data_IF_537349792046
#
_entry.id   IF_537349792046
#
_cell.length_a   1.000
_cell.length_b   1.000
_cell.length_c   1.000
_cell.angle_alpha   90.00
_cell.angle_beta   90.00
_cell.angle_gamma   90.00
#
_symmetry.space_group_name_H-M   'P 1'
#
loop_
_entity.id
_entity.type
_entity.pdbx_description
1 polymer ?
#
# COMPACT_ATOMS: atom_id res chain seq x y z
N UNK A 1 -0.69 25.39 6.83
CA UNK A 1 -0.37 26.16 8.14
C UNK A 1 0.74 27.44 8.00
N UNK A 2 0.64 28.44 8.64
CA UNK A 2 1.37 29.45 8.57
C UNK A 2 3.06 29.64 8.64
N UNK A 3 3.56 28.31 9.75
CA UNK A 3 4.50 28.44 9.81
C UNK A 3 5.32 26.83 9.12
N UNK A 4 4.66 25.91 8.67
CA UNK A 4 4.99 24.46 8.07
C UNK A 4 3.51 23.56 7.19
N UNK A 5 4.45 23.21 6.37
CA UNK A 5 2.80 22.15 5.96
C UNK A 5 3.08 20.69 6.76
N UNK A 6 1.44 20.39 6.66
CA UNK A 6 0.90 19.33 7.20
C UNK A 6 1.84 18.40 7.19
N UNK A 7 2.27 17.67 6.25
CA UNK A 7 2.95 16.94 5.44
C UNK A 7 4.35 16.90 6.29
N UNK A 8 5.22 18.14 6.98
CA UNK A 8 6.10 17.92 7.22
C UNK A 8 5.87 18.04 8.68
N UNK A 9 5.08 18.51 9.47
CA UNK A 9 4.45 18.13 10.84
C UNK A 9 4.57 16.26 11.06
N UNK A 10 3.87 15.81 9.91
CA UNK A 10 3.73 14.39 9.78
C UNK A 10 4.72 13.66 10.29
N UNK A 11 5.53 14.09 9.43
CA UNK A 11 7.19 13.72 9.32
C UNK A 11 7.75 13.53 10.56
N UNK A 12 8.12 15.12 11.17
CA UNK A 12 8.42 15.14 12.73
C UNK A 12 7.46 14.58 13.79
N UNK A 13 6.23 14.39 13.62
CA UNK A 13 5.41 13.18 14.49
C UNK A 13 5.90 11.40 14.40
N UNK A 14 5.72 11.58 13.12
CA UNK A 14 6.57 9.99 13.11
C UNK A 14 8.33 9.58 13.37
N UNK A 15 9.36 10.88 13.24
CA UNK A 15 10.44 10.60 13.66
C UNK A 15 10.32 10.65 15.30
N UNK A 16 9.42 11.65 15.92
CA UNK A 16 9.26 11.57 17.71
C UNK A 16 9.17 10.63 18.05
N UNK A 17 7.77 10.00 17.17
CA UNK A 17 6.97 8.68 17.73
C UNK A 17 6.39 8.10 16.61
N UNK A 18 7.11 6.82 16.28
CA UNK A 18 6.84 6.19 14.99
C UNK A 18 5.30 5.35 15.19
N UNK A 19 5.10 5.04 16.20
CA UNK A 19 4.26 4.50 17.10
C UNK A 19 2.66 5.27 17.25
N UNK A 20 2.77 6.72 16.71
CA UNK A 20 1.52 8.15 16.75
C UNK A 20 0.31 7.73 15.57
N UNK A 21 -0.29 7.43 15.58
CA UNK A 21 -1.36 7.10 14.45
C UNK A 21 -1.61 9.13 13.76
N UNK A 22 -1.48 8.77 12.67
CA UNK A 22 -1.61 9.81 11.75
C UNK A 22 -2.52 10.02 10.86
N UNK A 23 -3.43 11.05 10.92
CA UNK A 23 -4.03 11.49 9.64
C UNK A 23 -3.85 12.85 9.26
N UNK A 24 -4.76 13.22 7.97
CA UNK A 24 -4.06 14.04 7.32
C UNK A 24 -5.52 14.63 6.95
N UNK A 25 -5.70 16.11 7.33
CA UNK A 25 -6.76 16.66 6.76
C UNK A 25 -6.14 17.31 5.41
N UNK A 26 -6.87 17.31 4.08
CA UNK A 26 -6.95 17.86 3.18
C UNK A 26 -7.69 18.38 2.39
N UNK A 27 -7.43 19.45 1.52
CA UNK A 27 -8.27 20.01 0.30
C UNK A 27 -7.97 19.36 -0.70
N UNK A 28 -8.88 19.13 -1.75
CA UNK A 28 -8.34 18.75 -3.19
C UNK A 28 -7.03 19.33 -4.29
N UNK A 29 -6.86 20.42 -3.15
CA UNK A 29 -5.52 21.50 -4.37
C UNK A 29 -4.29 21.38 -3.99
N UNK A 30 -4.01 20.39 -2.94
CA UNK A 30 -2.23 19.89 -2.88
C UNK A 30 -2.04 18.46 -3.20
N UNK A 31 -1.64 18.44 -4.34
CA UNK A 31 -1.19 17.14 -4.58
C UNK A 31 0.38 16.89 -4.26
N UNK A 32 1.13 17.78 -4.08
CA UNK A 32 2.67 17.66 -3.85
C UNK A 32 2.96 17.01 -2.05
N UNK A 33 1.63 18.03 -1.26
CA UNK A 33 1.70 17.49 0.33
C UNK A 33 1.19 16.32 0.32
N UNK A 34 0.04 15.79 -0.57
CA UNK A 34 -0.03 14.96 -0.51
C UNK A 34 0.78 13.63 -0.73
N UNK A 35 1.34 13.72 -1.83
CA UNK A 35 2.74 13.09 -2.15
C UNK A 35 3.93 12.54 -0.92
N UNK A 36 3.82 13.58 -0.39
CA UNK A 36 4.69 13.88 0.55
C UNK A 36 4.54 13.20 1.53
N UNK A 37 3.23 13.36 2.19
CA UNK A 37 2.49 12.58 3.49
C UNK A 37 2.99 11.66 3.34
N UNK A 38 2.39 10.78 2.17
CA UNK A 38 2.51 9.33 1.38
C UNK A 38 4.04 8.88 2.18
N UNK A 39 4.91 9.16 1.24
CA UNK A 39 6.01 8.90 1.01
C UNK A 39 6.76 9.46 2.67
N UNK A 40 6.66 10.21 3.10
CA UNK A 40 7.45 10.92 4.33
C UNK A 40 6.70 10.37 5.80
N UNK A 41 5.43 11.26 5.83
CA UNK A 41 4.76 11.13 6.85
C UNK A 41 3.90 9.82 7.26
N UNK A 42 3.78 8.98 6.49
CA UNK A 42 3.39 7.40 6.52
C UNK A 42 1.83 7.57 7.30
N UNK A 43 1.02 8.43 6.60
CA UNK A 43 -0.16 8.54 7.02
C UNK A 43 -1.11 7.56 7.10
N UNK A 44 -1.73 6.89 8.39
CA UNK A 44 -3.21 6.16 8.06
C UNK A 44 -4.17 6.37 7.35
N UNK A 45 -4.17 7.61 7.65
CA UNK A 45 -6.27 7.79 6.85
C UNK A 45 -5.98 9.76 6.35
N UNK A 46 -6.66 9.97 5.59
CA UNK A 46 -6.96 11.20 4.56
C UNK A 46 -8.71 10.94 5.22
N UNK A 47 -8.78 12.54 5.42
CA UNK A 47 -10.10 12.97 5.36
C UNK A 47 -10.50 14.35 4.73
N UNK A 48 -11.22 14.60 4.05
CA UNK A 48 -11.61 15.23 2.56
C UNK A 48 -11.50 16.83 3.58
N UNK A 49 -11.69 17.86 3.17
CA UNK A 49 -12.04 19.26 3.66
C UNK A 49 -13.50 19.63 2.39
N UNK A 50 -14.63 20.09 3.19
CA UNK A 50 -15.19 20.22 4.29
C UNK A 50 -15.34 19.13 4.86
N UNK A 51 -15.17 18.63 6.42
CA UNK A 51 -15.16 17.34 6.92
C UNK A 51 -16.77 16.96 7.27
N UNK A 52 -16.48 15.71 7.34
CA UNK A 52 -18.03 15.62 8.02
C UNK A 52 -17.97 15.69 9.59
N UNK A 53 -18.24 15.80 11.20
CA UNK A 53 -18.10 15.36 11.86
C UNK A 53 -18.19 14.11 12.74
N UNK A 54 -18.93 13.16 11.87
CA UNK A 54 -19.59 11.64 12.27
C UNK A 54 -18.35 11.27 11.33
N UNK A 55 -17.56 11.46 10.31
CA UNK A 55 -16.68 10.52 9.86
C UNK A 55 -15.19 10.61 10.30
N UNK A 56 -14.87 11.65 11.05
CA UNK A 56 -13.75 12.73 11.91
C UNK A 56 -13.71 11.37 13.20
N UNK A 57 -14.79 11.58 13.88
CA UNK A 57 -14.79 10.67 15.31
C UNK A 57 -14.98 9.34 14.98
N UNK A 58 -15.28 8.75 13.80
CA UNK A 58 -15.08 6.82 13.23
C UNK A 58 -13.79 6.93 13.16
N UNK A 59 -12.90 7.87 12.34
CA UNK A 59 -11.80 7.55 11.89
C UNK A 59 -11.09 8.12 12.80
N UNK A 60 -10.59 8.94 14.31
CA UNK A 60 -10.06 8.73 15.20
C UNK A 60 -10.20 8.04 15.83
N UNK A 61 -11.09 7.22 16.01
CA UNK A 61 -11.86 6.24 17.08
C UNK A 61 -10.88 5.08 16.76
N UNK A 62 -11.04 4.09 15.48
CA UNK A 62 -10.25 3.63 14.68
C UNK A 62 -9.04 3.98 14.80
N UNK A 63 -8.56 4.55 14.72
CA UNK A 63 -6.86 5.45 15.23
C UNK A 63 -6.92 5.57 16.70
N UNK A 64 -7.08 5.30 17.29
CA UNK A 64 -6.76 5.48 18.84
C UNK A 64 -7.05 3.59 19.25
N UNK A 65 -8.30 3.01 18.70
CA UNK A 65 -7.96 1.84 19.06
C UNK A 65 -7.33 1.04 18.29
N UNK A 66 -6.42 1.45 17.06
CA UNK A 66 -5.08 0.63 16.71
C UNK A 66 -3.86 0.73 17.79
N UNK A 67 -3.94 2.06 17.87
CA UNK A 67 -2.59 2.96 18.90
C UNK A 67 -2.88 2.26 20.32
N UNK A 68 -3.90 1.94 20.65
CA UNK A 68 -3.80 1.69 22.16
C UNK A 68 -3.25 -0.11 22.04
N UNK A 69 -4.00 -0.95 20.88
CA UNK A 69 -3.73 -2.71 20.50
C UNK A 69 -2.18 -2.43 20.34
N UNK A 70 -1.62 -2.15 19.53
CA UNK A 70 -0.11 -1.81 18.73
C UNK A 70 1.18 -1.83 20.10
N UNK A 71 0.57 -0.34 20.94
CA UNK A 71 1.61 0.24 22.22
C UNK A 71 1.36 -0.96 23.41
N UNK A 72 0.34 -1.92 23.53
CA UNK A 72 0.04 -3.11 24.22
C UNK A 72 0.82 -4.17 23.51
N UNK A 73 1.38 -4.20 22.78
CA UNK A 73 2.00 -5.31 21.75
C UNK A 73 3.67 -4.84 22.01
N UNK A 74 4.05 -3.61 22.21
CA UNK A 74 5.62 -2.93 21.90
C UNK A 74 6.16 -3.50 23.40
N UNK A 75 5.36 -4.31 24.13
CA UNK A 75 5.35 -3.99 25.28
C UNK A 75 6.41 -5.25 26.01
N UNK A 76 6.34 -6.19 24.81
CA UNK A 76 6.82 -7.87 25.12
C UNK A 76 7.30 -7.81 23.51
N UNK A 77 8.92 -7.46 24.06
CA UNK A 77 10.43 -7.08 23.05
C UNK A 77 10.39 -9.07 22.55
N UNK A 78 9.43 -10.29 22.31
CA UNK A 78 10.28 -10.95 21.89
C UNK A 78 9.64 -10.87 20.29
N UNK A 79 10.35 -10.67 19.57
CA UNK A 79 10.56 -11.24 17.94
C UNK A 79 10.53 -12.18 17.68
N UNK A 80 9.45 -12.90 17.89
CA UNK A 80 9.46 -14.43 17.31
C UNK A 80 9.55 -14.04 15.56
N UNK A 81 10.98 -14.78 15.12
CA UNK A 81 10.93 -14.30 13.26
C UNK A 81 10.77 -15.49 13.24
N UNK A 82 9.38 -15.66 12.42
CA UNK A 82 8.61 -16.47 11.86
C UNK A 82 8.92 -16.00 10.18
N UNK A 83 10.48 -17.30 9.87
CA UNK A 83 10.98 -17.34 8.89
C UNK A 83 10.02 -18.00 7.95
N UNK A 84 9.67 -17.59 7.07
CA UNK A 84 8.68 -17.91 6.28
C UNK A 84 9.93 -18.18 5.04
N UNK A 85 10.25 -19.49 4.61
CA UNK A 85 11.04 -20.51 3.81
C UNK A 85 11.31 -20.11 2.35
N UNK A 86 9.97 -19.73 2.10
CA UNK A 86 9.78 -19.48 0.40
C UNK A 86 10.48 -17.31 0.37
N UNK A 87 10.96 -17.57 -0.59
CA UNK A 87 11.02 -16.06 -1.45
C UNK A 87 10.42 -15.34 -1.40
N UNK A 88 10.37 -13.85 -0.93
CA UNK A 88 9.71 -12.98 -0.92
C UNK A 88 9.10 -13.00 -2.59
N UNK A 89 8.20 -12.15 -2.73
CA UNK A 89 7.65 -12.25 -4.14
C UNK A 89 7.09 -11.09 -4.79
N UNK A 90 7.41 -10.37 -5.62
CA UNK A 90 7.41 -8.76 -6.16
C UNK A 90 6.81 -8.95 -6.99
N UNK A 91 5.97 -8.27 -7.05
CA UNK A 91 4.77 -8.57 -8.62
C UNK A 91 5.19 -6.99 -9.23
N UNK A 92 5.33 -6.69 -10.32
CA UNK A 92 5.21 -5.35 -10.93
C UNK A 92 4.13 -5.34 -12.09
N UNK A 93 3.39 -4.17 -11.88
CA UNK A 93 2.52 -4.25 -12.81
C UNK A 93 1.99 -2.81 -13.78
N UNK A 94 2.65 -3.11 -14.40
CA UNK A 94 2.93 -2.10 -15.38
C UNK A 94 3.41 -2.23 -17.04
N UNK A 95 3.58 -1.42 -18.15
CA UNK A 95 4.12 -1.58 -19.62
C UNK A 95 5.32 -1.48 -19.77
N UNK A 96 6.00 -0.55 -18.85
CA UNK A 96 7.38 -0.50 -19.22
C UNK A 96 8.13 -1.58 -18.57
N UNK A 97 8.26 -2.14 -19.23
CA UNK A 97 9.63 -3.53 -18.69
C UNK A 97 10.82 -2.45 -17.77
N UNK A 98 10.88 -1.75 -18.29
CA UNK A 98 12.14 -0.53 -18.09
C UNK A 98 12.01 -0.47 -15.98
N UNK A 99 11.01 -0.47 -15.80
CA UNK A 99 10.18 -0.81 -14.20
C UNK A 99 10.67 -1.63 -13.54
N UNK A 100 10.38 -3.23 -14.65
CA UNK A 100 10.78 -4.23 -14.10
C UNK A 100 11.95 -4.48 -14.01
N UNK A 101 13.00 -4.19 -15.09
CA UNK A 101 14.22 -4.18 -15.16
C UNK A 101 14.86 -3.80 -14.02
N UNK A 102 14.84 -2.72 -13.77
CA UNK A 102 15.04 -1.60 -12.41
C UNK A 102 14.69 -2.44 -10.77
N UNK A 103 13.61 -2.85 -10.83
CA UNK A 103 13.16 -3.15 -9.63
C UNK A 103 14.13 -4.90 -9.64
N UNK A 104 14.38 -5.57 -10.82
CA UNK A 104 15.05 -6.68 -10.89
C UNK A 104 16.31 -6.41 -10.49
N UNK A 105 17.49 -5.33 -10.98
CA UNK A 105 18.58 -5.13 -10.21
C UNK A 105 18.93 -4.75 -8.96
N UNK A 106 17.88 -4.22 -8.27
CA UNK A 106 18.02 -3.65 -7.22
C UNK A 106 17.58 -5.29 -5.80
N UNK A 107 16.34 -6.17 -6.31
CA UNK A 107 15.60 -6.63 -5.40
C UNK A 107 16.05 -8.30 -6.09
N UNK A 108 16.28 -8.74 -7.32
CA UNK A 108 16.54 -10.07 -7.76
C UNK A 108 16.98 -11.02 -6.96
N UNK A 109 18.45 -10.55 -6.52
CA UNK A 109 19.11 -12.05 -5.42
C UNK A 109 18.23 -12.18 -4.60
N UNK A 110 17.21 -10.97 -4.13
CA UNK A 110 16.28 -11.78 -2.56
C UNK A 110 14.94 -12.11 -2.60
N UNK A 111 14.43 -11.37 -3.89
CA UNK A 111 13.00 -11.41 -3.82
C UNK A 111 12.51 -12.24 -5.54
N UNK A 112 11.90 -13.18 -5.37
CA UNK A 112 11.04 -14.09 -6.76
C UNK A 112 10.52 -12.38 -7.61
N UNK A 113 10.94 -11.89 -8.75
CA UNK A 113 10.54 -10.96 -9.74
C UNK A 113 9.57 -11.42 -10.24
N UNK A 114 8.69 -10.45 -10.36
CA UNK A 114 6.96 -11.06 -11.56
C UNK A 114 6.34 -9.90 -12.38
N UNK A 115 6.63 -10.06 -13.61
CA UNK A 115 6.61 -8.84 -14.35
C UNK A 115 5.45 -9.35 -15.40
N UNK A 116 4.05 -8.56 -15.16
CA UNK A 116 3.01 -8.41 -15.66
C UNK A 116 2.54 -6.95 -16.32
N UNK A 117 2.64 -7.23 -17.92
CA UNK A 117 2.09 -5.67 -18.62
C UNK A 117 0.67 -5.52 -18.76
N UNK A 118 -0.15 -6.94 -18.37
CA UNK A 118 -1.62 -6.74 -18.63
C UNK A 118 -2.25 -7.59 -17.32
N UNK A 119 -3.82 -7.11 -17.16
CA UNK A 119 -4.23 -7.39 -15.76
C UNK A 119 -4.44 -9.11 -15.90
N UNK A 120 -4.96 -10.04 -16.84
CA UNK A 120 -4.73 -11.27 -16.79
C UNK A 120 -4.03 -11.74 -16.40
N UNK A 121 -2.33 -11.33 -17.10
CA UNK A 121 -1.21 -12.20 -16.43
C UNK A 121 -1.23 -11.69 -14.95
N UNK A 122 -1.56 -10.44 -14.61
CA UNK A 122 -1.10 -9.78 -13.15
C UNK A 122 -2.07 -11.08 -11.88
N UNK A 123 -3.87 -11.66 -13.16
CA UNK A 123 -4.56 -12.04 -11.90
C UNK A 123 -4.22 -13.38 -12.00
N UNK A 124 -3.29 -14.23 -12.92
CA UNK A 124 -2.70 -15.27 -12.78
C UNK A 124 -1.41 -15.24 -11.65
N UNK A 125 -1.03 -14.26 -12.25
CA UNK A 125 0.64 -14.85 -10.99
C UNK A 125 -0.10 -14.60 -9.43
N UNK A 126 -1.32 -13.66 -8.85
CA UNK A 126 -1.88 -13.82 -7.80
C UNK A 126 -2.63 -14.93 -7.16
N UNK A 127 -2.77 -15.59 -8.35
CA UNK A 127 -3.95 -16.81 -7.83
C UNK A 127 -2.58 -17.86 -7.81
N UNK A 128 -1.29 -17.80 -7.91
CA UNK A 128 -0.27 -18.85 -8.47
C UNK A 128 0.21 -18.49 -6.79
N UNK A 129 0.42 -17.71 -6.29
CA UNK A 129 0.95 -17.43 -4.72
C UNK A 129 1.13 -15.90 -4.29
N UNK A 130 0.82 -15.76 -2.95
CA UNK A 130 0.91 -14.38 -2.43
C UNK A 130 2.20 -13.35 -2.37
N UNK A 131 1.70 -12.41 -2.96
CA UNK A 131 2.80 -10.88 -2.84
C UNK A 131 2.91 -10.30 -2.01
N UNK A 132 4.34 -10.29 -1.75
CA UNK A 132 5.23 -9.75 -0.73
C UNK A 132 5.07 -7.47 -1.14
N UNK A 133 5.24 -7.41 -1.86
CA UNK A 133 5.49 -6.38 -2.86
C UNK A 133 5.25 -6.24 -4.11
N UNK A 134 4.03 -5.38 -4.00
CA UNK A 134 3.47 -4.99 -5.85
C UNK A 134 3.97 -3.68 -5.93
N UNK A 135 4.46 -3.35 -7.29
CA UNK A 135 4.69 -2.06 -7.67
C UNK A 135 3.96 -1.95 -8.76
N UNK A 136 3.10 -0.61 -8.52
CA UNK A 136 1.93 -0.68 -10.35
C UNK A 136 2.41 0.66 -10.39
N UNK A 137 2.37 0.37 -11.70
CA UNK A 137 1.40 1.95 -12.72
C UNK A 137 -0.30 1.54 -12.37
N UNK A 138 -0.85 2.96 -12.75
CA UNK A 138 -2.55 2.61 -12.44
C UNK A 138 -3.13 2.26 -13.31
N UNK A 139 -2.83 2.34 -14.60
CA UNK A 139 -3.13 1.82 -16.33
C UNK A 139 -2.74 0.58 -16.66
N UNK A 140 -3.24 -0.14 -16.79
CA UNK A 140 -3.06 -1.81 -17.84
C UNK A 140 -3.44 -2.03 -18.96
N UNK A 141 -3.09 -0.98 -19.97
CA UNK A 141 -3.61 -0.74 -21.14
C UNK A 141 -4.67 0.43 -20.80
N UNK A 142 -6.36 0.26 -21.27
CA UNK A 142 -7.04 0.89 -20.90
C UNK A 142 -7.84 0.80 -19.54
N UNK A 143 -6.99 -0.41 -18.66
CA UNK A 143 -7.60 -0.96 -17.46
C UNK A 143 -6.97 0.13 -16.47
N UNK A 144 -7.77 0.92 -15.52
CA UNK A 144 -7.94 1.14 -14.17
C UNK A 144 -7.43 0.14 -13.26
N UNK A 145 -6.05 -0.08 -12.83
CA UNK A 145 -6.22 -1.37 -11.76
C UNK A 145 -6.33 -0.74 -10.37
N UNK A 146 -6.44 0.36 -10.32
CA UNK A 146 -6.89 0.39 -8.61
C UNK A 146 -7.56 -0.19 -7.73
N UNK A 147 -8.56 -1.01 -7.81
CA UNK A 147 -9.54 -2.41 -7.91
C UNK A 147 -8.41 -3.30 -6.91
N UNK A 148 -7.63 -3.24 -7.73
CA UNK A 148 -6.52 -4.31 -7.84
C UNK A 148 -6.01 -4.48 -6.35
N UNK A 149 -5.08 -3.08 -6.77
CA UNK A 149 -4.49 -2.32 -5.21
C UNK A 149 -5.69 -2.60 -4.02
N UNK A 150 -6.30 -2.06 -3.62
CA UNK A 150 -7.96 -2.29 -2.80
C UNK A 150 -7.65 -4.08 -2.69
N UNK A 151 -7.95 -4.74 -3.29
CA UNK A 151 -8.40 -6.15 -3.56
C UNK A 151 -7.24 -7.01 -2.38
N UNK A 152 -5.98 -6.74 -3.44
CA UNK A 152 -4.80 -7.58 -2.55
C UNK A 152 -4.37 -7.05 -1.16
N UNK A 153 -4.85 -5.80 -0.45
CA UNK A 153 -4.81 -5.39 0.49
C UNK A 153 -6.20 -6.14 1.09
N UNK A 154 -7.04 -5.71 1.01
CA UNK A 154 -8.06 -6.67 1.99
C UNK A 154 -8.11 -8.27 1.91
N UNK A 155 -7.23 -8.77 1.20
CA UNK A 155 -6.69 -10.28 1.28
C UNK A 155 -6.07 -10.54 1.90
N UNK A 156 -4.55 -9.70 1.84
CA UNK A 156 -2.97 -9.71 2.30
C UNK A 156 -3.23 -7.94 3.48
N UNK A 157 -3.02 -8.01 4.25
CA UNK A 157 -2.87 -6.56 4.82
C UNK A 157 -1.21 -6.06 5.07
N UNK A 158 -0.61 -7.64 4.83
CA UNK A 158 1.06 -7.64 5.07
C UNK A 158 1.45 -6.89 3.63
N UNK A 159 0.99 -6.91 2.97
CA UNK A 159 1.56 -6.50 1.20
C UNK A 159 1.79 -5.13 1.29
N UNK A 160 2.80 -5.17 0.63
CA UNK A 160 3.57 -3.74 0.67
C UNK A 160 3.39 -3.01 -0.90
N UNK A 161 2.34 -1.98 -1.28
CA UNK A 161 1.75 -1.12 -1.98
C UNK A 161 2.51 -0.05 -2.87
N UNK A 162 3.36 -0.30 -3.82
CA UNK A 162 3.75 1.22 -4.13
C UNK A 162 3.30 1.45 -5.70
N UNK A 163 3.16 2.52 -5.53
CA UNK A 163 2.16 3.31 -7.18
C UNK A 163 3.20 4.13 -7.83
N UNK A 164 3.63 3.73 -9.30
CA UNK A 164 4.88 4.42 -10.06
C UNK A 164 3.79 4.65 -11.10
N UNK A 165 3.32 5.67 -11.39
CA UNK A 165 2.82 6.28 -12.51
C UNK A 165 3.25 7.64 -13.27
N UNK A 166 2.43 8.12 -14.43
CA UNK A 166 2.50 8.92 -15.06
C UNK A 166 1.08 10.04 -14.59
N UNK A 167 0.41 9.28 -14.00
CA UNK A 167 -1.29 9.61 -14.28
C UNK A 167 -1.30 10.60 -12.15
N UNK A 168 -1.83 11.87 -13.00
CA UNK A 168 -1.55 13.27 -12.00
C UNK A 168 -2.90 13.29 -11.11
N UNK A 169 -3.52 12.60 -10.28
CA UNK A 169 -4.75 12.94 -9.61
C UNK A 169 -4.93 12.54 -8.29
N UNK A 170 -4.93 13.86 -7.81
CA UNK A 170 -5.35 13.77 -5.51
C UNK A 170 -6.05 12.71 -5.12
N UNK A 171 -7.53 13.16 -6.05
CA UNK A 171 -8.85 12.05 -5.58
C UNK A 171 -8.24 10.48 -5.61
N UNK A 172 -7.71 10.07 -6.74
CA UNK A 172 -7.85 8.49 -6.92
C UNK A 172 -5.90 8.46 -5.64
N UNK A 173 -5.08 9.33 -5.51
CA UNK A 173 -4.08 9.07 -4.54
C UNK A 173 -4.81 8.77 -3.36
N UNK A 174 -6.09 9.83 -3.11
CA UNK A 174 -6.13 10.01 -1.58
C UNK A 174 -6.89 7.98 -1.49
N UNK A 175 -7.92 7.89 -2.23
CA UNK A 175 -8.36 6.62 -2.16
C UNK A 175 -7.57 5.49 -2.00
N UNK A 176 -6.62 5.48 -2.97
CA UNK A 176 -5.65 4.63 -2.72
C UNK A 176 -4.85 4.66 -1.44
N UNK A 177 -4.60 5.51 -0.76
CA UNK A 177 -3.68 5.65 0.75
C UNK A 177 -5.15 5.11 1.56
N UNK A 178 -6.80 5.08 1.44
CA UNK A 178 -7.16 5.29 1.88
C UNK A 178 -7.62 3.29 2.62
N UNK A 179 -8.05 3.22 0.50
CA UNK A 179 -8.57 1.68 0.79
C UNK A 179 -7.74 0.79 0.61
N UNK A 180 -6.34 1.07 0.07
CA UNK A 180 -5.07 0.38 -0.50
C UNK A 180 -4.31 0.13 0.32
N UNK A 181 -4.41 1.32 1.40
CA UNK A 181 -2.98 1.41 2.17
C UNK A 181 -1.73 1.60 1.02
N UNK A 182 -1.51 1.88 0.01
CA UNK A 182 -0.15 2.49 -0.67
C UNK A 182 0.77 2.74 0.31
N UNK A 183 1.78 2.12 0.26
CA UNK A 183 3.09 2.84 1.22
C UNK A 183 3.90 3.59 0.78
N UNK A 184 3.89 3.77 -0.77
CA UNK A 184 4.51 4.79 -1.76
C UNK A 184 3.96 5.54 -2.74
N UNK A 185 4.06 6.40 -3.30
CA UNK A 185 3.53 6.74 -4.31
C UNK A 185 4.78 7.81 -4.98
N UNK A 186 5.31 7.16 -6.40
CA UNK A 186 6.26 8.07 -7.17
C UNK A 186 5.69 8.37 -8.73
N UNK A 187 6.17 9.38 -9.13
CA UNK A 187 5.77 9.84 -10.61
C UNK A 187 6.43 9.50 -11.56
N UNK A 188 6.34 9.02 -12.39
CA UNK A 188 7.23 8.73 -13.44
C UNK A 188 8.06 9.90 -14.25
N UNK A 189 9.24 10.29 -14.93
CA UNK A 189 10.27 8.98 -14.65
C UNK A 189 10.72 8.13 -13.50
N UNK A 190 11.02 7.21 -13.23
CA UNK A 190 11.56 6.16 -11.92
C UNK A 190 12.69 6.91 -11.87
N UNK A 191 12.91 7.36 -10.81
CA UNK A 191 14.40 7.62 -10.41
C UNK A 191 14.60 6.58 -9.04
N UNK A 192 15.78 5.66 -9.97
CA UNK A 192 16.53 4.35 -9.28
C UNK A 192 16.74 4.49 -8.05
N UNK A 193 17.43 4.98 -7.69
CA UNK A 193 18.10 5.65 -6.18
C UNK A 193 17.31 5.50 -5.25
N UNK A 194 15.76 5.99 -5.47
CA UNK A 194 15.32 6.92 -4.60
C UNK A 194 14.14 5.22 -4.33
N UNK A 195 13.63 4.90 -6.10
CA UNK A 195 12.79 3.44 -5.87
C UNK A 195 13.48 1.90 -4.99
N UNK A 196 15.05 2.19 -5.25
CA UNK A 196 15.92 1.03 -4.04
C UNK A 196 15.56 1.23 -2.37
N UNK A 197 16.02 2.66 -2.49
CA UNK A 197 15.30 2.92 -0.97
C UNK A 197 14.13 3.09 -0.09
N UNK A 198 13.16 2.90 -1.26
CA UNK A 198 11.72 2.47 -0.94
C UNK A 198 11.20 0.82 -0.99
N UNK A 199 11.92 0.55 -2.25
CA UNK A 199 11.91 -0.86 -1.87
C UNK A 199 12.03 -1.89 -0.70
N UNK A 200 13.81 -1.56 -0.98
CA UNK A 200 14.36 -1.78 0.76
C UNK A 200 13.25 -1.79 1.64
N UNK A 201 12.93 -0.47 1.97
CA UNK A 201 12.15 -0.14 3.30
C UNK A 201 10.83 -1.00 3.22
N UNK A 202 10.40 -1.35 2.43
CA UNK A 202 9.21 -1.79 2.24
C UNK A 202 9.05 -3.51 2.22
N UNK A 203 10.45 -3.56 1.76
CA UNK A 203 10.84 -5.15 2.30
C UNK A 203 10.81 -5.78 3.67
N UNK A 204 12.23 -4.24 4.35
CA UNK A 204 11.92 -4.91 6.23
C UNK A 204 10.59 -4.87 6.63
N UNK A 205 10.09 -3.80 6.26
CA UNK A 205 8.18 -3.71 6.30
C UNK A 205 7.49 -4.73 6.38
N UNK A 206 7.44 -5.65 5.24
CA UNK A 206 6.46 -6.82 5.21
C UNK A 206 7.34 -7.92 6.24
N UNK A 207 8.43 -7.87 6.36
CA UNK A 207 9.14 -8.55 6.84
C UNK A 207 8.49 -8.51 8.27
N UNK A 208 8.65 -7.09 9.34
CA UNK A 208 7.93 -7.14 10.21
C UNK A 208 6.82 -7.38 10.81
N UNK A 209 5.98 -6.94 9.54
CA UNK A 209 4.72 -6.98 9.81
C UNK A 209 4.26 -8.85 9.52
N UNK A 210 4.87 -9.52 8.97
CA UNK A 210 4.64 -10.90 8.67
C UNK A 210 4.96 -11.79 9.94
N UNK A 211 5.55 -10.84 11.10
CA UNK A 211 6.30 -11.35 12.31
C UNK A 211 5.33 -11.32 13.53
N UNK A 212 4.87 -10.21 13.13
CA UNK A 212 4.00 -9.63 13.94
C UNK A 212 2.63 -9.31 13.84
N UNK A 213 2.01 -10.33 13.92
CA UNK A 213 0.42 -9.92 13.62
C UNK A 213 -0.77 -8.97 14.22
N UNK A 214 -0.29 -8.29 15.00
CA UNK A 214 -0.71 -7.46 15.92
C UNK A 214 -0.42 -6.43 15.01
N UNK A 215 0.62 -6.16 14.38
CA UNK A 215 1.06 -4.52 13.64
C UNK A 215 -0.14 -4.84 12.50
N UNK A 216 -0.39 -5.83 11.89
CA UNK A 216 -1.52 -6.05 10.60
C UNK A 216 -2.43 -4.97 10.71
N UNK A 217 -2.75 -5.08 12.22
CA UNK A 217 -4.34 -4.31 12.39
C UNK A 217 -4.31 -2.77 12.06
N UNK A 218 -3.00 -2.46 12.52
CA UNK A 218 -2.65 -0.84 11.59
C UNK A 218 -2.54 -0.54 10.06
N UNK A 219 -2.79 -1.88 9.58
CA UNK A 219 -2.56 -1.80 7.92
C UNK A 219 -4.00 -1.84 7.60
N UNK A 220 -5.10 -1.73 8.35
CA UNK A 220 -6.37 -1.69 8.20
C UNK A 220 -6.91 -0.98 6.99
N UNK A 221 -7.48 -1.19 5.78
CA UNK A 221 -7.75 -0.26 5.07
C UNK A 221 -9.45 0.23 5.13
N UNK A 222 -9.98 1.32 4.52
CA UNK A 222 -11.26 1.71 4.72
C UNK A 222 -12.09 0.41 3.35
N UNK A 223 -13.41 0.28 3.41
CA UNK A 223 -14.05 -0.32 2.55
C UNK A 223 -14.11 0.61 1.39
N UNK A 224 -13.94 -0.18 0.21
CA UNK A 224 -14.17 0.24 -1.62
C UNK A 224 -15.72 0.80 -1.24
N UNK A 225 -15.11 2.55 -1.73
CA UNK A 225 -16.51 3.27 -1.78
C UNK A 225 -17.31 3.07 -2.99
N UNK A 226 -16.48 3.38 -4.10
CA UNK A 226 -17.15 2.92 -5.45
C UNK A 226 -17.83 2.15 -5.87
N UNK A 227 -18.69 1.97 -6.36
CA UNK A 227 -19.90 1.15 -6.87
C UNK A 227 -19.46 -0.15 -7.62
N UNK A 228 -18.22 0.39 -8.73
CA UNK A 228 -18.27 0.16 -10.11
C UNK A 228 -16.64 -0.95 -9.77
N UNK A 229 -15.80 -0.52 -8.77
CA UNK A 229 -14.61 -1.09 -8.03
C UNK A 229 -15.40 -2.19 -7.40
N UNK A 230 -15.94 -1.90 -6.42
CA UNK A 230 -16.70 -3.20 -5.31
C UNK A 230 -17.05 -4.20 -6.87
N UNK A 231 -17.78 -4.13 -7.54
CA UNK A 231 -18.21 -5.25 -8.83
C UNK A 231 -17.01 -5.64 -9.17
N UNK A 232 -15.99 -4.75 -9.43
CA UNK A 232 -14.85 -5.52 -10.35
C UNK A 232 -13.97 -6.35 -8.99
N UNK A 233 -13.99 -6.00 -7.85
CA UNK A 233 -13.10 -6.84 -6.80
C UNK A 233 -13.85 -7.58 -6.40
N UNK A 234 -15.18 -7.66 -6.30
CA UNK A 234 -16.34 -9.29 -6.06
C UNK A 234 -15.41 -9.72 -7.32
N UNK A 235 -15.90 -9.76 -8.38
CA UNK A 235 -15.40 -10.28 -10.19
C UNK A 235 -14.22 -11.22 -9.27
N UNK A 236 -13.25 -10.32 -9.41
CA UNK A 236 -12.12 -10.31 -9.36
C UNK A 236 -11.45 -11.44 -7.90
N UNK A 237 -12.34 -11.56 -6.98
CA UNK A 237 -12.14 -12.39 -6.13
C UNK A 237 -12.97 -13.84 -6.29
N UNK A 238 -13.77 -13.96 -6.59
CA UNK A 238 -14.66 -15.13 -7.38
C UNK A 238 -13.42 -15.32 -8.95
N UNK A 239 -13.13 -14.88 -10.01
CA UNK A 239 -12.23 -15.60 -10.36
C UNK A 239 -10.82 -16.03 -9.50
N UNK A 240 -9.71 -15.30 -8.85
CA UNK A 240 -8.77 -15.59 -8.39
C UNK A 240 -9.03 -17.05 -7.15
N UNK A 241 -10.14 -17.13 -6.21
CA UNK A 241 -10.46 -18.32 -5.60
C UNK A 241 -10.63 -19.46 -7.22
N UNK A 242 -11.49 -19.15 -8.22
CA UNK A 242 -11.26 -20.90 -9.08
C UNK A 242 -10.40 -20.87 -10.06
N UNK A 243 -9.17 -19.49 -10.21
CA UNK A 243 -7.71 -20.12 -10.40
C UNK A 243 -6.78 -21.03 -9.54
N UNK A 244 -7.46 -20.29 -8.14
CA UNK A 244 -6.20 -21.32 -6.77
C UNK A 244 -6.79 -22.55 -6.85
N UNK A 245 -8.01 -22.66 -7.00
CA UNK A 245 -8.45 -24.07 -7.04
C UNK A 245 -8.45 -25.04 -8.25
N UNK A 246 -8.10 -24.78 -9.56
CA UNK A 246 -7.62 -25.14 -10.47
C UNK A 246 -6.20 -25.61 -10.27
N UNK A 247 -5.24 -24.81 -9.58
CA UNK A 247 -3.88 -25.29 -9.26
C UNK A 247 -3.59 -26.40 -8.65
N UNK A 248 -4.58 -26.16 -7.23
CA UNK A 248 -4.52 -27.39 -6.06
C UNK A 248 -5.03 -28.53 -6.51
N UNK A 249 -5.86 -28.74 -7.52
CA UNK A 249 -6.43 -30.30 -8.21
C UNK A 249 -4.97 -30.64 -8.71
#
# INVERSE_FOLDING_TARGET
>A
MPLMQGSELLRLAREASPATMRILLTGYSDMEASIASVNEGEVFRYLLKPWVGEEVRRVVAEAAAIAEASFAVQSNKQVAVVKSHKKPRVLIMDHEETTARTVHEILGDRCEIVWASDVQHAMEELARQDVSIVVSDLMLGDTNVGYILKTIKQLNPQTQCIVITSFNDTSRLIELINQAQISRYMPKPVSKNLLARYLEAMLERFHALSAQPALQERQAVAAISDPQEKLQSRNFMGLLGRLRGRMTA
#
